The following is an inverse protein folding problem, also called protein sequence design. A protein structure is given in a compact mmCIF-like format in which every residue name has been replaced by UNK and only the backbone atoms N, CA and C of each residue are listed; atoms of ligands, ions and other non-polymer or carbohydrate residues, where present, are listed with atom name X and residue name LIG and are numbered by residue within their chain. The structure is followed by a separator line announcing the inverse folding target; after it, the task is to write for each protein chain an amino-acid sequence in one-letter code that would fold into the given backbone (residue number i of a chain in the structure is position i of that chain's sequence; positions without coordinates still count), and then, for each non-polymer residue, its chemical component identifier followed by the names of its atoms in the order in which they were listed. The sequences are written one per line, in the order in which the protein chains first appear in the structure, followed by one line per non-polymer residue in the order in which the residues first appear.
data_IF_273595562444
#
_entry.id   IF_273595562444
#
_cell.length_a   1.000
_cell.length_b   1.000
_cell.length_c   1.000
_cell.angle_alpha   90.00
_cell.angle_beta   90.00
_cell.angle_gamma   90.00
#
_symmetry.space_group_name_H-M   'P 1'
#
loop_
_entity.id
_entity.type
_entity.pdbx_description
1 polymer ?
#
# COMPACT_ATOMS: atom_id res chain seq x y z
N UNK A 1 10.34 0.21 -8.17
CA UNK A 1 9.40 1.34 -8.53
C UNK A 1 9.87 2.81 -8.11
N UNK A 2 10.38 3.36 -9.17
CA UNK A 2 10.76 4.83 -8.79
C UNK A 2 9.71 5.76 -9.84
N UNK A 3 9.54 7.15 -8.91
CA UNK A 3 9.00 7.71 -9.01
C UNK A 3 8.95 8.37 -10.36
N UNK A 4 7.90 8.24 -11.70
CA UNK A 4 8.66 8.80 -12.97
C UNK A 4 8.07 10.46 -13.27
N UNK A 5 8.57 11.14 -13.94
CA UNK A 5 8.17 12.55 -14.35
C UNK A 5 6.60 12.57 -14.60
N UNK A 6 5.94 11.67 -14.68
CA UNK A 6 4.49 11.87 -14.75
C UNK A 6 3.86 11.44 -13.47
N UNK A 7 4.46 11.05 -12.21
CA UNK A 7 3.90 10.76 -10.84
C UNK A 7 3.76 12.22 -10.26
N UNK A 8 4.64 13.11 -10.77
CA UNK A 8 4.39 14.28 -9.73
C UNK A 8 4.34 15.50 -10.41
N UNK A 9 3.84 16.60 -9.80
CA UNK A 9 3.43 18.03 -9.91
C UNK A 9 4.43 18.85 -10.34
N UNK A 10 3.86 19.70 -11.48
CA UNK A 10 4.85 20.83 -11.72
C UNK A 10 5.80 21.73 -10.57
N UNK A 11 7.22 21.55 -10.89
CA UNK A 11 7.78 21.83 -9.33
C UNK A 11 8.03 21.19 -8.03
N UNK A 12 7.15 19.90 -8.03
CA UNK A 12 7.28 18.82 -7.39
C UNK A 12 8.46 18.27 -6.59
N UNK A 13 9.32 18.36 -5.69
CA UNK A 13 10.52 17.76 -5.21
C UNK A 13 10.16 16.62 -4.53
N UNK A 14 10.92 15.58 -4.74
CA UNK A 14 11.09 14.28 -3.22
C UNK A 14 12.23 15.24 -2.51
N UNK A 15 11.89 15.12 -1.52
CA UNK A 15 12.33 15.13 0.26
C UNK A 15 12.84 14.23 0.76
N UNK A 16 12.23 13.17 0.88
CA UNK A 16 12.41 11.39 1.45
C UNK A 16 11.82 11.05 0.71
N UNK A 17 12.31 9.41 0.70
CA UNK A 17 11.69 8.31 0.25
C UNK A 17 11.86 7.36 0.83
N UNK A 18 10.80 6.12 1.70
CA UNK A 18 10.53 4.86 2.34
C UNK A 18 9.75 3.82 1.82
N UNK A 19 10.61 2.80 2.15
CA UNK A 19 9.63 1.39 1.64
C UNK A 19 8.68 1.32 2.91
N UNK A 20 7.47 1.28 2.40
CA UNK A 20 6.50 1.24 3.41
C UNK A 20 5.22 0.50 3.23
N UNK A 21 4.52 -0.42 3.66
CA UNK A 21 3.12 -0.68 3.53
C UNK A 21 2.39 -0.01 3.63
N UNK A 22 0.86 0.64 2.97
CA UNK A 22 0.05 1.47 3.27
C UNK A 22 -1.08 0.25 3.92
N UNK A 23 -1.69 0.50 4.93
CA UNK A 23 -2.77 -0.44 5.20
C UNK A 23 -4.34 -0.03 4.72
N UNK A 24 -5.08 -1.33 4.11
CA UNK A 24 -6.12 -0.69 3.51
C UNK A 24 -7.30 -1.84 4.34
N UNK A 25 -8.20 -1.46 4.05
CA UNK A 25 -9.69 -1.83 4.30
C UNK A 25 -9.89 -2.94 3.32
N UNK A 26 -9.60 -4.18 3.01
CA UNK A 26 -10.68 -5.36 1.96
C UNK A 26 -11.65 -5.66 1.49
N UNK A 27 -12.64 -4.47 2.08
CA UNK A 27 -13.79 -4.57 2.06
C UNK A 27 -14.31 -3.35 1.08
N UNK A 28 -13.60 -2.23 0.88
CA UNK A 28 -13.58 -1.01 0.68
C UNK A 28 -13.52 -1.34 -1.08
N UNK A 29 -12.48 -2.51 -1.52
CA UNK A 29 -12.02 -2.45 -2.38
C UNK A 29 -13.16 -4.03 -2.90
N UNK A 30 -13.78 -4.66 -2.09
CA UNK A 30 -14.31 -5.93 -2.07
C UNK A 30 -13.48 -7.25 -2.86
N UNK A 31 -12.21 -7.20 -1.69
CA UNK A 31 -11.21 -8.11 -2.04
C UNK A 31 -11.72 -9.57 -1.15
N UNK A 32 -11.31 -10.83 -1.84
CA UNK A 32 -11.53 -12.32 -1.11
C UNK A 32 -10.11 -11.27 0.23
N UNK A 33 -10.43 -12.78 1.06
CA UNK A 33 -9.34 -12.54 2.49
C UNK A 33 -8.03 -13.62 1.76
N UNK A 34 -7.05 -12.54 1.90
CA UNK A 34 -5.60 -13.53 1.33
C UNK A 34 -5.45 -14.61 2.07
N UNK A 35 -4.97 -15.51 0.81
CA UNK A 35 -4.79 -16.77 1.02
C UNK A 35 -3.83 -17.18 2.49
N UNK A 36 -2.65 -16.49 2.67
CA UNK A 36 -1.86 -16.35 3.39
C UNK A 36 -2.11 -15.45 4.92
N UNK A 37 -3.29 -15.31 5.17
CA UNK A 37 -3.83 -14.35 6.37
C UNK A 37 -3.63 -15.09 7.38
N UNK A 38 -3.39 -16.10 8.15
CA UNK A 38 -3.29 -16.99 9.34
C UNK A 38 -2.35 -16.17 10.60
N UNK A 39 -1.24 -15.67 10.49
CA UNK A 39 -0.53 -14.66 10.59
C UNK A 39 -1.15 -13.30 10.99
N UNK A 40 -1.90 -12.34 10.65
CA UNK A 40 -2.31 -11.41 10.67
C UNK A 40 -3.64 -11.34 11.69
N UNK A 41 -4.43 -12.87 11.85
CA UNK A 41 -5.43 -13.07 12.37
C UNK A 41 -4.91 -12.86 13.85
N UNK A 42 -3.28 -13.05 14.16
CA UNK A 42 -2.97 -13.08 15.24
C UNK A 42 -2.81 -11.23 16.03
N UNK A 43 -3.15 -10.78 15.20
CA UNK A 43 -2.57 -8.87 15.29
C UNK A 43 -3.89 -8.40 14.84
N UNK A 44 -5.12 -8.97 15.32
CA UNK A 44 -6.27 -8.58 16.04
C UNK A 44 -7.13 -7.04 15.38
N UNK A 45 -6.94 -7.05 13.93
CA UNK A 45 -7.50 -6.31 13.03
C UNK A 45 -8.16 -7.75 12.11
N UNK A 46 -9.71 -7.36 11.94
CA UNK A 46 -10.13 -8.27 10.75
C UNK A 46 -10.09 -7.16 9.72
N UNK A 47 -10.08 -7.77 8.46
CA UNK A 47 -10.30 -6.78 7.36
C UNK A 47 -9.33 -5.83 6.70
N UNK A 48 -8.37 -5.17 6.91
CA UNK A 48 -6.53 -4.76 7.19
C UNK A 48 -5.67 -5.85 6.05
N UNK A 49 -5.55 -5.02 4.90
CA UNK A 49 -4.31 -5.82 4.44
C UNK A 49 -3.57 -4.87 4.15
N UNK A 50 -1.98 -5.03 4.24
CA UNK A 50 -0.67 -4.11 4.28
C UNK A 50 -0.35 -3.96 2.72
N UNK A 51 -0.27 -3.35 2.04
CA UNK A 51 -0.10 -3.36 0.59
C UNK A 51 1.41 -2.74 0.35
N UNK A 52 2.44 -3.41 -0.01
CA UNK A 52 3.56 -3.10 -0.24
C UNK A 52 4.05 -1.75 -1.31
N UNK A 53 4.52 -0.62 -0.86
CA UNK A 53 4.84 -0.13 -1.95
C UNK A 53 6.29 1.30 -1.40
N UNK A 54 6.27 2.14 -2.16
CA UNK A 54 6.97 3.46 -1.31
C UNK A 54 6.11 4.29 -1.08
N UNK A 55 6.65 5.33 -0.28
CA UNK A 55 6.10 6.53 0.47
C UNK A 55 7.13 7.18 0.31
N UNK A 56 6.51 8.42 -0.12
CA UNK A 56 7.37 9.47 -0.98
C UNK A 56 6.83 10.54 0.09
N UNK A 57 7.47 10.95 0.74
CA UNK A 57 7.27 12.76 0.93
C UNK A 57 8.19 13.45 -0.21
N UNK A 58 7.12 14.76 -0.70
CA UNK A 58 7.32 15.80 -1.32
C UNK A 58 7.42 17.04 -0.60
N UNK A 59 7.58 18.05 -1.48
CA UNK A 59 6.97 19.54 -0.33
C UNK A 59 5.71 19.78 -0.21
N UNK A 60 4.54 18.98 -0.76
CA UNK A 60 3.31 19.32 -1.35
C UNK A 60 2.55 17.96 -0.88
N UNK A 61 3.19 16.78 -0.73
CA UNK A 61 2.22 15.93 0.00
C UNK A 61 3.12 14.53 0.52
N UNK A 62 2.50 13.58 1.11
CA UNK A 62 2.94 12.38 1.43
C UNK A 62 2.47 11.82 0.01
N UNK A 63 2.50 11.14 -1.28
CA UNK A 63 2.40 9.57 -2.10
C UNK A 63 3.22 8.56 -1.78
N UNK A 64 1.83 7.95 -1.57
CA UNK A 64 2.49 6.35 -1.59
C UNK A 64 1.96 5.52 -3.23
N UNK A 65 2.74 5.10 -3.66
CA UNK A 65 2.97 4.27 -4.71
C UNK A 65 2.77 2.49 -4.21
N UNK A 66 2.09 2.13 -4.74
CA UNK A 66 1.85 0.27 -4.31
C UNK A 66 3.14 -0.64 -5.48
N UNK A 67 3.51 -1.72 -5.44
CA UNK A 67 4.07 -2.43 -5.94
C UNK A 67 3.07 -2.74 -7.24
N UNK A 68 3.67 -3.18 -8.55
CA UNK A 68 2.74 -3.50 -9.57
C UNK A 68 2.01 -6.02 -9.01
N UNK A 69 2.78 -6.13 -8.27
CA UNK A 69 2.62 -7.70 -7.93
C UNK A 69 1.82 -7.20 -6.42
N UNK A 70 0.74 -6.66 -6.04
CA UNK A 70 -0.18 -6.49 -5.46
C UNK A 70 -1.33 -6.80 -5.98
N UNK A 71 -2.43 -7.21 -4.87
CA UNK A 71 -3.90 -7.53 -5.31
C UNK A 71 -4.87 -5.87 -5.74
N UNK A 72 -3.68 -5.08 -4.62
CA UNK A 72 -4.01 -4.07 -4.99
C UNK A 72 -3.12 -2.75 -5.26
N UNK A 73 -3.18 -2.23 -6.54
CA UNK A 73 -2.64 -1.13 -7.24
C UNK A 73 -2.88 0.01 -7.41
N UNK A 74 -1.47 0.75 -7.60
CA UNK A 74 -1.89 2.63 -8.07
C UNK A 74 -1.49 3.27 -7.06
N UNK A 75 -1.49 4.38 -6.83
CA UNK A 75 -0.59 5.55 -6.51
C UNK A 75 -2.31 6.22 -5.65
N UNK A 76 -1.99 6.92 -4.37
CA UNK A 76 -2.55 8.11 -3.58
C UNK A 76 -1.84 9.22 -2.80
N UNK A 77 -2.24 10.26 -2.58
CA UNK A 77 -2.08 11.20 -1.45
C UNK A 77 -2.81 11.83 -1.13
N UNK A 78 -1.95 12.30 0.15
CA UNK A 78 -2.35 13.11 1.22
C UNK A 78 -1.68 14.21 1.30
N UNK A 79 -1.84 15.31 1.17
CA UNK A 79 -1.70 17.07 0.71
C UNK A 79 -1.24 17.37 2.05
N UNK A 80 0.02 17.80 2.44
CA UNK A 80 0.90 18.19 3.39
C UNK A 80 -0.12 19.04 4.09
N UNK A 81 -0.39 20.16 3.61
CA UNK A 81 -1.24 21.36 4.49
C UNK A 81 -2.96 20.62 5.52
N UNK A 82 -3.27 19.46 4.98
CA UNK A 82 -4.33 18.76 5.02
C UNK A 82 -3.88 17.66 6.43
N UNK A 83 -2.91 17.63 6.71
CA UNK A 83 -2.63 16.91 7.75
C UNK A 83 -3.11 17.54 9.08
N UNK A 84 -3.61 16.62 10.13
CA UNK A 84 -3.59 17.47 11.15
C UNK A 84 -3.08 16.92 12.22
N UNK A 85 -2.40 15.43 12.53
CA UNK A 85 -2.17 14.32 12.78
C UNK A 85 -0.84 13.73 12.42
N UNK A 86 0.39 13.81 12.74
CA UNK A 86 1.12 12.11 12.30
C UNK A 86 1.43 11.43 13.82
N UNK A 87 0.90 10.16 14.38
CA UNK A 87 1.71 9.93 15.17
C UNK A 87 2.42 8.31 14.78
N UNK A 88 3.44 8.07 15.87
CA UNK A 88 3.66 6.88 15.94
C UNK A 88 2.69 5.71 16.66
N UNK A 89 2.26 4.67 16.57
CA UNK A 89 1.18 3.98 16.47
C UNK A 89 1.68 2.24 16.86
N UNK A 90 3.14 2.50 16.34
CA UNK A 90 3.79 0.79 17.19
C UNK A 90 3.47 0.66 17.73
N UNK A 91 3.51 -0.99 17.67
CA UNK A 91 2.93 -1.94 18.51
C UNK A 91 4.20 -3.25 18.74
N UNK A 92 5.17 -3.41 19.67
CA UNK A 92 5.60 -4.59 19.71
C UNK A 92 6.52 -4.40 18.48
N UNK A 93 6.90 -5.29 17.74
CA UNK A 93 7.56 -5.36 16.56
C UNK A 93 6.95 -5.12 15.25
N UNK A 94 5.55 -4.36 14.74
CA UNK A 94 5.16 -3.79 13.96
C UNK A 94 5.84 -2.04 13.99
N UNK A 95 6.34 -1.77 13.30
CA UNK A 95 6.51 -0.14 13.08
C UNK A 95 5.60 0.44 12.11
N UNK A 96 4.42 1.13 12.99
CA UNK A 96 3.50 2.10 11.90
C UNK A 96 3.27 3.40 12.64
N UNK A 97 3.23 4.11 11.44
CA UNK A 97 2.34 6.07 11.57
C UNK A 97 1.19 5.62 11.09
N UNK A 98 0.48 6.78 11.89
CA UNK A 98 -1.11 7.23 11.01
C UNK A 98 -0.72 8.51 11.07
N UNK A 99 -1.08 9.06 9.85
CA UNK A 99 -1.52 10.54 9.25
C UNK A 99 -2.90 10.65 8.80
N UNK A 100 -3.44 11.17 10.15
CA UNK A 100 -4.89 11.86 10.02
C UNK A 100 -4.96 13.36 9.60
N UNK A 101 -6.14 13.54 8.59
CA UNK A 101 -6.42 14.37 8.38
C UNK A 101 -8.01 15.00 8.40
N UNK A 102 -8.79 15.58 8.00
CA UNK A 102 -10.03 15.76 8.11
C UNK A 102 -11.16 14.68 8.02
N UNK A 103 -11.08 13.72 7.05
CA UNK A 103 -11.51 12.99 6.45
C UNK A 103 -11.26 11.56 6.16
N UNK A 104 -9.89 11.26 6.79
CA UNK A 104 -9.40 9.87 6.91
C UNK A 104 -8.49 10.28 7.74
N UNK A 105 -7.95 8.50 8.05
CA UNK A 105 -6.31 7.98 8.99
C UNK A 105 -5.83 7.11 8.08
N UNK A 106 -4.79 7.67 7.29
CA UNK A 106 -3.78 6.78 6.58
C UNK A 106 -3.35 6.41 7.43
N UNK A 107 -2.47 4.78 7.31
CA UNK A 107 -2.01 4.32 8.33
C UNK A 107 -0.75 2.99 7.40
N UNK A 108 0.57 3.65 7.85
CA UNK A 108 1.76 3.35 7.10
C UNK A 108 2.11 2.21 8.16
N UNK A 109 2.62 0.99 7.85
CA UNK A 109 3.95 0.30 8.25
C UNK A 109 5.22 1.25 7.90
N UNK A 110 6.02 1.50 8.40
CA UNK A 110 7.12 1.97 7.91
C UNK A 110 8.46 2.10 8.77
N UNK A 111 9.76 1.79 8.62
CA UNK A 111 10.59 2.01 9.66
C UNK A 111 11.44 3.44 9.48
N UNK A 112 12.20 4.02 10.28
CA UNK A 112 12.58 5.12 11.13
C UNK A 112 11.23 5.94 11.14
N UNK A 113 10.54 5.65 12.20
CA UNK A 113 9.78 6.80 12.21
C UNK A 113 9.83 7.89 12.45
N UNK A 114 10.55 8.50 13.53
CA UNK A 114 10.67 9.27 14.10
C UNK A 114 11.74 10.54 12.86
N UNK A 115 12.48 9.47 12.42
CA UNK A 115 13.17 11.25 11.37
C UNK A 115 12.00 11.22 9.94
N UNK A 116 11.23 10.17 9.96
CA UNK A 116 9.86 10.49 8.91
C UNK A 116 8.92 11.58 9.51
N UNK A 117 8.12 11.05 10.69
CA UNK A 117 7.57 12.29 11.49
C UNK A 117 8.49 13.68 11.62
N UNK A 118 9.46 13.74 11.67
CA UNK A 118 10.29 15.04 11.75
C UNK A 118 10.03 15.83 10.41
N UNK A 119 10.70 15.34 9.48
CA UNK A 119 10.85 15.53 8.35
C UNK A 119 9.33 16.01 7.39
N UNK A 120 8.09 15.30 8.31
CA UNK A 120 6.31 15.25 7.70
C UNK A 120 6.33 16.83 8.09
N UNK A 121 7.27 16.99 9.62
CA UNK A 121 6.21 18.57 10.76
C UNK A 121 6.95 19.38 9.94
N UNK A 122 8.50 19.13 9.78
CA UNK A 122 9.06 20.33 9.02
C UNK A 122 8.53 21.06 8.18
N UNK A 123 8.22 19.94 6.92
CA UNK A 123 8.21 20.54 5.67
C UNK A 123 6.41 21.03 5.44
N UNK A 124 5.33 20.30 6.50
CA UNK A 124 4.02 21.05 6.34
C UNK A 124 4.07 22.09 7.28
N UNK A 125 5.15 22.68 8.10
CA UNK A 125 4.86 23.59 9.01
C UNK A 125 5.63 24.97 8.20
N UNK A 126 6.68 24.52 7.04
CA UNK A 126 7.36 25.29 6.12
C UNK A 126 6.19 26.14 5.56
N UNK A 127 5.39 25.32 5.04
CA UNK A 127 4.16 26.08 3.77
C UNK A 127 3.57 27.17 3.74
N UNK A 128 3.65 27.89 2.79
CA UNK A 128 3.09 29.59 2.98
C UNK A 128 2.29 29.16 2.29
N UNK A 129 1.25 30.50 2.32
CA UNK A 129 -0.06 30.39 1.84
C UNK A 129 -0.84 30.27 0.38
N UNK A 130 0.98 31.30 -0.23
CA UNK A 130 0.90 31.08 -1.24
C UNK A 130 1.31 29.46 -2.23
N UNK A 131 2.02 28.72 -1.65
CA UNK A 131 2.41 27.36 -1.98
C UNK A 131 1.32 26.69 -1.75
N UNK A 132 0.67 26.68 -0.86
CA UNK A 132 -1.06 25.82 -0.55
C UNK A 132 -2.06 26.45 -1.85
N UNK A 133 -2.08 27.67 -1.66
CA UNK A 133 -2.93 27.94 -3.37
C UNK A 133 -2.32 27.42 -4.55
N UNK A 134 -1.13 27.45 -4.64
CA UNK A 134 -0.45 27.09 -5.93
C UNK A 134 -0.65 25.58 -5.81
N UNK A 135 -0.77 24.51 -5.40
CA UNK A 135 -1.12 23.01 -5.17
C UNK A 135 -2.29 23.48 -5.02
N UNK A 136 -3.26 23.93 -4.56
CA UNK A 136 -4.68 23.81 -5.24
C UNK A 136 -4.97 24.07 -6.24
N UNK A 137 -4.40 24.74 -7.00
CA UNK A 137 -4.68 24.87 -8.88
C UNK A 137 -3.52 24.14 -9.46
N UNK A 138 -2.91 23.28 -9.04
CA UNK A 138 -2.20 22.37 -9.57
C UNK A 138 -2.82 21.17 -9.43
N UNK A 139 -3.58 21.05 -8.54
CA UNK A 139 -4.58 19.77 -8.39
C UNK A 139 -5.49 19.70 -9.00
N UNK A 140 -6.18 21.35 -9.19
CA UNK A 140 -7.52 21.15 -9.81
C UNK A 140 -7.11 20.78 -11.68
N UNK A 141 -5.75 20.99 -11.73
CA UNK A 141 -5.12 21.40 -13.18
C UNK A 141 -5.08 19.91 -13.45
N UNK A 142 -4.34 19.00 -12.27
CA UNK A 142 -3.06 17.89 -12.53
C UNK A 142 -4.04 16.46 -11.98
N UNK A 143 -5.59 16.49 -11.91
CA UNK A 143 -5.88 15.41 -10.19
C UNK A 143 -5.38 14.33 -10.57
N UNK A 144 -5.41 13.59 -11.68
CA UNK A 144 -4.78 11.95 -11.87
C UNK A 144 -3.32 11.60 -11.18
N UNK A 145 -2.19 12.91 -11.45
CA UNK A 145 -1.42 13.18 -10.98
C UNK A 145 -1.14 13.24 -9.91
N UNK A 146 -2.03 13.77 -8.78
CA UNK A 146 -2.68 14.06 -7.74
C UNK A 146 -2.41 12.79 -6.64
N UNK A 147 -3.45 11.90 -7.92
CA UNK A 147 -3.71 10.27 -7.29
C UNK A 147 -4.67 10.20 -8.28
N UNK A 148 -4.75 8.86 -8.91
CA UNK A 148 -5.39 8.00 -9.45
C UNK A 148 -6.23 7.05 -9.15
N UNK A 149 -5.57 6.81 -7.67
CA UNK A 149 -6.60 5.73 -6.49
C UNK A 149 -6.22 4.28 -6.59
N UNK A 150 -6.41 3.57 -5.62
CA UNK A 150 -6.39 2.13 -5.66
C UNK A 150 -7.07 1.39 -6.67
N UNK A 151 -6.74 0.80 -7.00
CA UNK A 151 -7.25 0.09 -8.13
C UNK A 151 -6.88 -1.80 -8.12
N UNK A 152 -7.92 -2.70 -7.81
CA UNK A 152 -7.58 -4.11 -7.85
C UNK A 152 -7.30 -4.48 -9.15
N UNK A 153 -5.94 -5.41 -9.31
CA UNK A 153 -5.59 -6.41 -9.95
C UNK A 153 -6.35 -7.40 -10.07
N UNK A 154 -7.74 -7.72 -11.09
CA UNK A 154 -8.42 -8.81 -10.72
C UNK A 154 -7.77 -10.39 -11.60
N UNK A 155 -6.73 -10.15 -11.94
CA UNK A 155 -6.17 -11.49 -12.51
C UNK A 155 -5.09 -11.88 -11.17
N UNK A 156 -4.74 -10.99 -10.08
CA UNK A 156 -3.67 -11.83 -8.99
C UNK A 156 -4.98 -11.54 -7.88
N UNK A 157 -6.05 -11.11 -7.69
CA UNK A 157 -7.10 -11.83 -7.05
C UNK A 157 -7.88 -12.88 -7.54
N UNK A 158 -8.09 -13.11 -8.77
CA UNK A 158 -8.45 -14.01 -9.25
C UNK A 158 -7.49 -15.55 -8.44
N UNK A 159 -6.07 -15.74 -8.59
CA UNK A 159 -5.50 -16.16 -8.23
C UNK A 159 -5.03 -16.29 -6.48
N UNK A 160 -5.35 -15.49 -5.80
CA UNK A 160 -5.56 -15.68 -4.36
C UNK A 160 -7.24 -16.03 -4.54
N UNK A 161 -8.20 -16.20 -5.27
CA UNK A 161 -9.28 -16.94 -4.63
C UNK A 161 -9.13 -18.35 -4.85
N UNK A 162 -8.68 -18.89 -6.13
CA UNK A 162 -7.84 -19.38 -6.32
C UNK A 162 -7.23 -20.44 -5.25
N UNK A 163 -6.19 -20.00 -4.82
CA UNK A 163 -5.78 -20.48 -4.23
C UNK A 163 -6.10 -20.57 -2.19
N UNK A 164 -7.04 -19.60 -1.96
CA UNK A 164 -7.99 -20.24 -0.77
C UNK A 164 -9.09 -21.03 -1.10
N UNK A 165 -9.41 -21.63 -2.42
CA UNK A 165 -9.71 -22.38 -2.98
C UNK A 165 -9.53 -23.86 -2.05
N UNK A 166 -8.27 -24.03 -2.87
CA UNK A 166 -7.34 -24.88 -2.68
C UNK A 166 -6.79 -25.36 -1.36
N UNK A 167 -6.86 -24.55 -0.44
CA UNK A 167 -6.62 -24.26 0.76
C UNK A 167 -7.71 -24.90 1.74
N UNK A 168 -9.18 -24.27 1.42
CA UNK A 168 -10.03 -24.70 2.04
C UNK A 168 -10.28 -26.41 1.85
N UNK A 169 -10.13 -26.75 0.83
CA UNK A 169 -10.32 -28.21 -0.16
C UNK A 169 -8.98 -29.26 0.36
N UNK A 170 -7.98 -28.21 1.19
CA UNK A 170 -6.74 -29.40 1.94
C UNK A 170 -5.84 -29.73 0.78
N UNK A 171 -6.16 -29.33 -0.55
CA UNK A 171 -5.28 -29.89 -1.61
C UNK A 171 -3.67 -29.12 -1.31
N UNK A 172 -3.73 -27.39 -0.62
CA UNK A 172 -2.28 -27.27 -0.47
C UNK A 172 -1.89 -27.79 0.99
N UNK A 173 -2.38 -28.13 1.83
CA UNK A 173 -1.75 -29.01 3.01
C UNK A 173 -1.72 -30.31 2.53
N UNK A 174 -2.03 -31.10 1.41
CA UNK A 174 -1.27 -32.44 0.77
C UNK A 174 -0.61 -32.14 0.04
N UNK A 175 -0.20 -31.02 -0.73
CA UNK A 175 0.62 -30.55 -1.18
C UNK A 175 2.13 -30.52 -0.66
N UNK A 176 1.78 -29.41 0.19
CA UNK A 176 3.11 -29.15 1.36
C UNK A 176 3.58 -30.54 1.99
N UNK A 177 2.53 -31.80 2.11
CA UNK A 177 2.72 -32.61 3.11
C UNK A 177 3.76 -33.83 2.25
N UNK A 178 3.57 -33.32 0.67
CA UNK A 178 4.13 -34.53 -0.26
C UNK A 178 5.52 -33.96 -0.62
N UNK A 179 5.70 -32.55 -0.38
CA UNK A 179 6.76 -31.75 -0.52
C UNK A 179 7.47 -31.71 0.11
N UNK A 180 9.00 -32.36 0.02
CA UNK A 180 10.50 -32.86 0.47
C UNK A 180 11.20 -31.51 1.18
N UNK A 181 11.01 -30.33 0.20
CA UNK A 181 11.25 -28.77 0.51
C UNK A 181 10.86 -27.82 0.17
N UNK A 182 10.72 -26.24 1.01
CA UNK A 182 10.10 -25.13 0.58
C UNK A 182 10.05 -24.68 -1.01
N UNK A 183 11.51 -24.93 -1.16
CA UNK A 183 11.24 -24.65 -3.26
C UNK A 183 10.18 -25.37 -3.98
N UNK A 184 9.62 -26.49 -3.59
CA UNK A 184 8.63 -27.72 -4.26
C UNK A 184 7.34 -26.95 -4.71
N UNK A 185 7.19 -26.24 -2.99
CA UNK A 185 5.77 -25.36 -3.13
C UNK A 185 6.06 -24.06 -3.99
N UNK A 186 7.23 -23.40 -4.82
CA UNK A 186 7.05 -22.56 -4.93
C UNK A 186 6.69 -22.73 -6.76
N UNK A 187 7.25 -24.26 -7.39
CA UNK A 187 7.01 -24.58 -8.02
C UNK A 187 5.37 -25.15 -8.34
N UNK A 188 4.72 -25.52 -7.53
CA UNK A 188 3.41 -25.34 -7.33
C UNK A 188 2.65 -24.46 -7.23
N UNK A 189 2.56 -23.17 -6.91
CA UNK A 189 2.33 -21.70 -7.03
C UNK A 189 2.58 -21.42 -8.52
N UNK A 190 3.77 -21.76 -9.03
CA UNK A 190 3.84 -21.59 -10.61
C UNK A 190 3.07 -22.21 -11.64
N UNK A 191 2.66 -23.38 -10.74
CA UNK A 191 1.49 -24.50 -11.79
C UNK A 191 0.27 -23.85 -11.81
N UNK A 192 -0.24 -23.49 -10.49
CA UNK A 192 -1.78 -22.82 -10.31
C UNK A 192 -1.54 -21.58 -10.91
N UNK A 193 -0.67 -20.76 -11.23
CA UNK A 193 -0.68 -19.21 -12.11
C UNK A 193 -0.73 -19.89 -12.99
N UNK A 194 -0.04 -20.61 -13.93
CA UNK A 194 -0.04 -21.29 -15.36
C UNK A 194 -1.37 -21.85 -15.74
N UNK A 195 -2.10 -22.47 -14.55
CA UNK A 195 -3.60 -23.11 -14.94
C UNK A 195 -4.47 -22.00 -14.98
N UNK A 196 -4.18 -20.58 -14.25
CA UNK A 196 -5.11 -19.56 -14.40
C UNK A 196 -5.80 -18.86 -15.76
N UNK A 197 -4.20 -19.12 -16.55
CA UNK A 197 -4.17 -18.62 -17.82
C UNK A 197 -5.54 -18.73 -18.77
N UNK A 198 -5.93 -20.54 -18.51
CA UNK A 198 -6.71 -21.02 -19.39
C UNK A 198 -8.22 -20.48 -19.99
N UNK A 199 -8.92 -19.76 -19.25
CA UNK A 199 -10.02 -18.95 -18.67
C UNK A 199 -10.26 -17.33 -19.47
N UNK A 200 -9.71 -17.33 -20.89
CA UNK A 200 -10.17 -16.36 -21.97
C UNK A 200 -11.32 -16.00 -22.11
#
# INVERSE_FOLDING_TARGET
MDLRSDDVLPGEKVLMKKVANAMININDYKLSRFFADDLARLFGKENLEAIGGKLYLTNYRLLFKSHSINRVTGKFSVALPTIIAVEDTSKFLTKRIDVTTSTETFQFVVWGIPELIDKINETRLALEPVEVKRLQSLVLENYKVFGDGMTVAKSIEGINKALLAARKAGVLTELATRAGNPLEITGILNFLELMGDEQG
#
